data_IF_107262467344
#
_entry.id   IF_107262467344
#
_cell.length_a   1.000
_cell.length_b   1.000
_cell.length_c   1.000
_cell.angle_alpha   90.00
_cell.angle_beta   90.00
_cell.angle_gamma   90.00
#
_symmetry.space_group_name_H-M   'P 1'
#
loop_
_entity.id
_entity.type
_entity.pdbx_description
1 polymer ?
#
# COMPACT_ATOMS: atom_id res chain seq x y z
N UNK A 1 29.02 -4.80 8.33
CA UNK A 1 27.54 -3.80 8.10
C UNK A 1 27.16 -3.35 9.40
N UNK A 2 27.42 -1.79 9.32
CA UNK A 2 27.28 -0.90 10.57
C UNK A 2 25.54 -0.99 10.65
N UNK A 3 25.26 -1.56 11.73
CA UNK A 3 23.78 -1.73 12.34
C UNK A 3 23.50 -0.36 12.94
N UNK A 4 22.61 0.53 11.39
CA UNK A 4 22.05 1.67 11.86
C UNK A 4 21.71 2.13 13.61
N UNK A 5 22.28 2.59 14.59
CA UNK A 5 22.71 2.35 15.63
C UNK A 5 20.69 3.11 16.17
N UNK A 6 20.47 3.87 15.39
CA UNK A 6 19.19 4.73 15.81
C UNK A 6 18.17 3.68 15.32
N UNK A 7 17.89 2.03 14.86
CA UNK A 7 16.76 1.37 14.55
C UNK A 7 17.09 0.58 15.43
N UNK A 8 17.75 0.55 16.35
CA UNK A 8 18.10 -0.24 17.64
C UNK A 8 16.91 0.17 18.43
N UNK A 9 17.03 1.55 18.70
CA UNK A 9 16.53 2.14 20.07
C UNK A 9 14.99 2.55 20.13
N UNK A 10 13.97 2.94 18.96
CA UNK A 10 12.87 3.07 18.35
C UNK A 10 11.96 2.05 18.87
N UNK A 11 10.90 2.55 19.68
CA UNK A 11 9.95 2.04 20.02
C UNK A 11 8.81 2.16 18.94
N UNK A 12 8.17 3.36 18.38
CA UNK A 12 7.55 3.41 17.43
C UNK A 12 8.00 3.90 16.72
N UNK A 13 7.42 4.41 15.14
CA UNK A 13 7.42 5.47 13.99
C UNK A 13 5.98 6.51 13.90
N UNK A 14 6.44 7.46 13.86
CA UNK A 14 5.10 8.82 13.62
C UNK A 14 5.63 8.99 11.99
N UNK A 15 4.08 8.92 11.71
CA UNK A 15 4.39 8.83 10.25
C UNK A 15 3.25 10.13 9.87
N UNK A 16 3.95 10.91 9.22
CA UNK A 16 3.07 12.70 8.81
C UNK A 16 2.39 11.88 7.47
N UNK A 17 1.12 11.46 7.07
CA UNK A 17 0.31 11.42 6.39
C UNK A 17 -0.13 12.59 5.68
N UNK A 18 -0.35 13.13 4.49
CA UNK A 18 -0.84 13.50 3.66
C UNK A 18 -2.18 12.61 3.59
N UNK A 19 -3.18 13.74 3.56
CA UNK A 19 -4.91 12.84 3.48
C UNK A 19 -5.60 13.79 1.75
N UNK A 20 -5.85 13.53 1.11
CA UNK A 20 -5.72 13.88 -0.49
C UNK A 20 -8.06 14.56 0.52
N UNK A 21 -7.95 14.02 1.54
CA UNK A 21 -9.75 14.11 1.56
C UNK A 21 -9.79 14.69 2.65
N UNK A 22 -8.94 14.82 3.31
CA UNK A 22 -9.24 16.33 4.57
C UNK A 22 -8.31 17.48 4.27
N UNK A 23 -7.72 17.35 3.43
CA UNK A 23 -6.15 18.45 2.78
C UNK A 23 -5.52 18.89 4.30
N UNK A 24 -5.23 17.33 4.82
CA UNK A 24 -4.34 18.11 5.96
C UNK A 24 -3.37 16.90 6.22
N UNK A 25 -2.34 17.13 7.68
CA UNK A 25 -1.38 16.04 7.44
C UNK A 25 -2.66 15.24 8.96
N UNK A 26 -2.52 13.97 8.86
CA UNK A 26 -2.36 13.25 9.86
C UNK A 26 -1.61 12.76 10.39
N UNK A 27 -1.28 12.27 11.64
CA UNK A 27 -0.66 12.12 12.40
C UNK A 27 -0.55 10.83 12.42
N UNK A 28 0.20 9.34 12.47
CA UNK A 28 -0.17 8.11 12.62
C UNK A 28 1.14 7.58 13.27
N UNK A 29 0.87 6.91 14.76
CA UNK A 29 1.90 5.82 15.42
C UNK A 29 1.88 4.74 15.25
N UNK A 30 2.94 3.90 14.81
CA UNK A 30 2.34 2.51 14.57
C UNK A 30 3.73 1.90 15.36
N UNK A 31 3.91 1.61 15.90
CA UNK A 31 4.61 0.00 17.06
C UNK A 31 5.71 -0.41 16.33
N UNK A 32 6.65 -0.67 16.34
CA UNK A 32 7.71 -1.11 15.61
C UNK A 32 7.43 -2.74 16.05
N UNK A 33 7.07 -3.22 16.83
CA UNK A 33 6.54 -4.26 16.91
C UNK A 33 5.29 -4.81 16.56
N UNK A 34 4.38 -4.22 16.00
CA UNK A 34 3.48 -4.34 15.11
C UNK A 34 4.28 -4.53 13.85
N UNK A 35 4.67 -3.75 13.28
CA UNK A 35 5.58 -3.58 12.61
C UNK A 35 6.10 -4.55 11.83
N UNK A 36 7.21 -5.00 13.14
CA UNK A 36 7.82 -6.44 12.73
C UNK A 36 7.29 -7.87 12.71
N UNK A 37 6.04 -7.69 13.33
CA UNK A 37 5.17 -8.80 13.51
C UNK A 37 4.61 -8.90 11.89
N UNK A 38 4.12 -7.65 12.10
CA UNK A 38 3.04 -7.48 10.36
C UNK A 38 3.90 -7.22 8.91
N UNK A 39 5.61 -7.57 9.08
CA UNK A 39 6.28 -7.17 7.89
C UNK A 39 6.15 -9.24 7.16
N UNK A 40 5.53 -9.34 6.20
CA UNK A 40 5.39 -10.31 5.61
C UNK A 40 6.59 -9.57 4.46
N UNK A 41 8.15 -10.19 3.95
CA UNK A 41 8.74 -10.53 3.51
C UNK A 41 9.14 -8.71 2.43
N UNK A 42 8.95 -7.93 3.21
CA UNK A 42 9.61 -6.55 3.20
C UNK A 42 8.47 -5.37 3.16
N UNK A 43 7.20 -5.63 2.77
CA UNK A 43 6.53 -4.73 3.15
C UNK A 43 5.21 -4.51 3.97
N UNK A 44 5.13 -3.73 5.09
CA UNK A 44 3.62 -3.92 5.78
C UNK A 44 2.54 -2.59 5.81
N UNK A 45 1.59 -3.35 5.35
CA UNK A 45 0.07 -2.04 5.14
C UNK A 45 0.02 -1.72 6.35
N UNK A 46 -0.04 -0.45 7.24
CA UNK A 46 -1.20 0.38 8.13
C UNK A 46 -2.24 1.37 7.68
N UNK A 47 -3.75 0.31 7.91
CA UNK A 47 -4.90 0.71 7.82
C UNK A 47 -5.44 1.85 9.25
N UNK A 48 -5.60 2.97 8.57
CA UNK A 48 -6.36 4.14 9.59
C UNK A 48 -7.02 4.98 9.26
N UNK A 49 -8.15 4.55 10.33
CA UNK A 49 -9.45 4.89 10.04
C UNK A 49 -9.59 6.16 10.29
N UNK A 50 -10.18 7.83 9.73
CA UNK A 50 -10.07 9.06 10.38
C UNK A 50 -11.43 9.34 9.87
N UNK A 51 -11.49 10.72 10.52
CA UNK A 51 -12.53 12.10 10.53
C UNK A 51 -11.88 13.21 9.92
N UNK A 52 -12.44 14.40 8.77
CA UNK A 52 -11.34 15.59 9.40
C UNK A 52 -11.82 16.19 10.67
N UNK A 53 -10.21 16.49 11.24
CA UNK A 53 -10.06 16.51 12.45
C UNK A 53 -11.00 18.74 12.29
N UNK A 54 -10.97 19.10 11.67
CA UNK A 54 -11.39 20.97 11.04
C UNK A 54 -12.23 20.82 9.34
N UNK A 55 -13.35 20.14 9.86
CA UNK A 55 -14.01 20.18 8.79
C UNK A 55 -14.93 21.38 8.74
N UNK A 56 -14.73 21.94 7.26
CA UNK A 56 -15.73 23.29 7.44
C UNK A 56 -17.27 23.24 7.71
N UNK A 57 -18.04 23.68 8.41
CA UNK A 57 -19.29 23.62 8.98
C UNK A 57 -19.95 24.19 7.90
N UNK A 58 -19.75 25.18 6.89
CA UNK A 58 -20.35 26.01 5.61
C UNK A 58 -20.37 25.93 4.51
N UNK A 59 -19.70 24.06 4.36
CA UNK A 59 -19.44 24.00 3.17
C UNK A 59 -20.20 22.56 3.39
N UNK A 60 -21.55 22.14 2.59
CA UNK A 60 -22.94 21.41 2.56
C UNK A 60 -21.63 20.10 1.82
N UNK A 61 -20.91 20.32 1.13
CA UNK A 61 -20.80 19.08 0.27
C UNK A 61 -19.16 18.97 1.08
N UNK A 62 -18.68 19.28 1.41
CA UNK A 62 -17.63 18.65 2.57
C UNK A 62 -17.60 17.34 3.20
N UNK A 63 -17.55 16.11 2.03
CA UNK A 63 -17.64 14.85 1.81
C UNK A 63 -16.20 14.49 2.98
N UNK A 64 -15.58 15.05 3.83
CA UNK A 64 -14.12 14.73 4.34
C UNK A 64 -14.86 14.84 6.20
N UNK A 65 -15.86 14.78 6.58
CA UNK A 65 -16.52 14.49 7.50
C UNK A 65 -17.06 13.11 7.66
N UNK A 66 -16.83 12.52 6.25
CA UNK A 66 -17.54 11.05 6.58
C UNK A 66 -16.01 10.34 6.82
N UNK A 67 -16.47 9.37 7.64
CA UNK A 67 -14.95 8.24 7.87
C UNK A 67 -14.52 7.82 7.00
N UNK A 68 -13.00 8.12 6.33
CA UNK A 68 -12.26 7.77 5.19
C UNK A 68 -11.25 7.21 6.11
N UNK A 69 -10.19 6.04 5.15
CA UNK A 69 -9.24 5.29 5.45
C UNK A 69 -7.78 6.01 4.45
N UNK A 70 -6.63 5.71 5.41
CA UNK A 70 -5.18 5.93 5.32
C UNK A 70 -4.49 4.25 5.06
N UNK A 71 -4.11 4.29 4.03
CA UNK A 71 -2.70 3.27 3.96
C UNK A 71 -1.37 4.10 3.78
N UNK A 72 -0.96 3.81 4.74
CA UNK A 72 0.43 3.87 5.16
C UNK A 72 1.51 2.79 4.52
N UNK A 73 2.45 2.48 3.75
CA UNK A 73 3.26 1.38 3.19
C UNK A 73 4.60 1.63 4.14
N UNK A 74 4.81 0.51 4.83
CA UNK A 74 6.06 0.65 5.84
C UNK A 74 7.10 -0.27 5.06
N UNK A 75 8.65 -0.13 4.54
CA UNK A 75 9.10 -1.37 4.36
C UNK A 75 9.98 -2.00 5.21
N UNK A 76 10.82 -3.18 5.33
CA UNK A 76 11.75 -3.70 5.99
C UNK A 76 12.84 -2.65 7.15
N UNK A 77 13.09 -1.49 6.29
CA UNK A 77 14.13 -0.86 6.87
C UNK A 77 12.79 0.34 8.00
N UNK A 78 11.46 0.43 7.90
CA UNK A 78 10.98 1.05 8.29
C UNK A 78 10.58 2.47 8.00
N UNK A 79 10.96 2.38 6.63
CA UNK A 79 10.56 3.64 5.83
C UNK A 79 9.07 3.73 5.29
N UNK A 80 8.59 4.75 4.82
CA UNK A 80 7.18 5.25 4.29
C UNK A 80 7.56 4.85 2.85
N UNK A 81 7.01 4.06 2.20
CA UNK A 81 7.15 3.96 0.84
C UNK A 81 6.22 4.69 -0.09
N UNK A 82 4.74 4.84 0.68
CA UNK A 82 3.65 5.59 0.53
C UNK A 82 2.46 5.84 1.21
N UNK A 83 2.06 6.57 0.88
CA UNK A 83 0.81 6.93 1.49
C UNK A 83 -0.87 6.84 1.16
N UNK A 84 -1.41 6.75 1.17
CA UNK A 84 -3.20 6.54 0.06
C UNK A 84 -4.26 7.08 1.44
N UNK A 85 -4.96 8.16 0.87
CA UNK A 85 -6.27 8.44 1.56
C UNK A 85 -7.65 8.01 0.11
N UNK A 86 -9.03 7.44 0.92
CA UNK A 86 -9.33 6.77 0.08
C UNK A 86 -10.72 6.36 1.13
N UNK A 87 -12.08 6.67 0.66
CA UNK A 87 -13.36 6.66 1.31
C UNK A 87 -13.51 5.00 1.34
N UNK A 88 -14.02 4.23 2.19
CA UNK A 88 -14.69 3.32 2.77
C UNK A 88 -13.50 2.22 2.66
N UNK A 89 -13.71 1.13 2.05
CA UNK A 89 -12.65 -0.30 2.13
C UNK A 89 -12.07 -0.16 0.97
N UNK A 90 -12.00 0.48 0.10
CA UNK A 90 -11.41 0.28 -1.29
C UNK A 90 -11.11 2.20 -2.24
N UNK A 91 -9.99 2.32 -2.64
CA UNK A 91 -10.16 3.75 -3.52
C UNK A 91 -11.22 3.57 -4.84
N UNK A 92 -11.50 4.67 -5.60
CA UNK A 92 -12.38 4.55 -6.09
C UNK A 92 -11.77 4.43 -7.56
N UNK A 93 -12.16 4.57 -8.56
CA UNK A 93 -12.06 4.56 -9.48
C UNK A 93 -10.72 5.37 -10.55
N UNK A 94 -11.47 7.16 -9.95
CA UNK A 94 -11.16 8.52 -10.53
C UNK A 94 -9.11 8.49 -9.80
N UNK A 95 -9.58 7.89 -8.45
CA UNK A 95 -8.52 8.22 -7.37
C UNK A 95 -7.71 6.96 -7.92
N UNK A 96 -7.49 6.02 -8.76
CA UNK A 96 -6.44 5.31 -9.48
C UNK A 96 -5.60 5.74 -10.57
N UNK A 97 -6.73 7.15 -11.13
CA UNK A 97 -6.06 7.62 -12.52
C UNK A 97 -5.54 8.38 -12.55
N UNK A 98 -5.08 9.05 -10.90
CA UNK A 98 -4.02 9.96 -10.76
C UNK A 98 -2.70 9.45 -10.98
N UNK A 99 -1.89 10.09 -12.53
CA UNK A 99 -0.82 9.81 -12.87
C UNK A 99 -0.91 9.42 -14.22
N UNK A 100 -1.94 8.48 -14.28
CA UNK A 100 -1.84 8.03 -15.76
C UNK A 100 -2.22 9.50 -16.50
N UNK A 101 -1.34 9.46 -18.16
CA UNK A 101 -1.35 10.32 -19.07
C UNK A 101 -2.57 9.54 -20.17
N UNK A 102 -3.78 9.20 -20.08
CA UNK A 102 -4.48 8.41 -21.18
C UNK A 102 -3.78 6.31 -21.25
N UNK A 103 -4.88 6.33 -20.56
CA UNK A 103 -4.75 4.35 -20.69
C UNK A 103 -5.04 3.34 -19.97
N UNK A 104 -5.89 2.18 -20.62
CA UNK A 104 -6.34 1.25 -19.75
C UNK A 104 -5.57 1.50 -18.10
N UNK A 105 -6.69 1.39 -17.49
CA UNK A 105 -5.92 1.50 -16.00
C UNK A 105 -5.86 -0.08 -15.54
N UNK A 106 -4.14 -0.37 -14.79
CA UNK A 106 -4.20 -1.98 -14.74
C UNK A 106 -3.98 -1.92 -13.19
N UNK A 107 -5.41 -2.71 -12.62
CA UNK A 107 -5.25 -2.75 -11.17
C UNK A 107 -4.89 -4.42 -11.07
N UNK A 108 -3.96 -5.02 -10.44
CA UNK A 108 -3.87 -6.65 -9.97
C UNK A 108 -4.90 -6.20 -8.54
N UNK A 109 -5.00 -7.29 -8.83
CA UNK A 109 -5.75 -8.11 -7.31
C UNK A 109 -5.12 -9.32 -6.85
N UNK A 110 -4.72 -9.56 -5.39
CA UNK A 110 -5.18 -11.02 -5.07
C UNK A 110 -6.27 -11.43 -5.25
N UNK A 111 -6.12 -12.87 -5.45
CA UNK A 111 -7.29 -13.86 -5.30
C UNK A 111 -7.20 -14.95 -5.06
N UNK A 112 -6.06 -15.26 -4.64
CA UNK A 112 -5.91 -16.63 -3.33
C UNK A 112 -4.21 -15.78 -2.68
N UNK A 113 -4.61 -15.46 -1.46
CA UNK A 113 -3.88 -15.37 -0.55
C UNK A 113 -3.12 -16.74 -0.67
N UNK A 114 -1.66 -16.72 0.01
CA UNK A 114 -0.79 -17.86 0.07
C UNK A 114 -0.05 -17.17 1.46
N UNK A 115 -0.09 -18.13 2.12
CA UNK A 115 0.82 -17.58 3.90
C UNK A 115 2.33 -17.55 3.70
N UNK A 116 3.25 -17.08 4.32
CA UNK A 116 4.04 -17.12 4.33
C UNK A 116 5.33 -17.80 3.77
N UNK A 117 4.78 -18.80 4.44
CA UNK A 117 5.58 -20.22 4.44
C UNK A 117 5.71 -20.84 2.98
N UNK A 118 4.72 -20.14 2.15
CA UNK A 118 4.57 -20.90 0.62
C UNK A 118 6.20 -20.23 -0.23
N UNK A 119 6.73 -19.05 0.53
CA UNK A 119 8.25 -18.82 0.14
C UNK A 119 9.15 -19.60 1.18
N UNK A 120 9.37 -20.16 1.60
CA UNK A 120 10.30 -20.99 2.41
C UNK A 120 9.80 -22.43 1.79
N UNK A 121 8.75 -23.26 1.69
CA UNK A 121 8.68 -23.93 0.71
C UNK A 121 8.75 -23.81 -1.08
N UNK A 122 9.56 -22.90 -1.46
CA UNK A 122 10.15 -22.99 -3.06
C UNK A 122 8.88 -22.37 -3.94
N UNK A 123 7.58 -22.18 -3.33
CA UNK A 123 6.53 -22.31 -3.92
C UNK A 123 6.37 -20.69 -4.94
N UNK A 124 6.67 -20.02 -4.53
CA UNK A 124 7.37 -18.59 -4.51
C UNK A 124 8.11 -17.90 -4.58
N UNK A 125 8.60 -16.48 -4.81
CA UNK A 125 10.17 -16.32 -4.50
C UNK A 125 9.64 -15.12 -3.24
N UNK A 126 10.55 -14.90 -2.95
CA UNK A 126 10.94 -13.60 -1.21
C UNK A 126 9.73 -12.07 -2.32
N UNK A 127 10.31 -12.20 -3.70
CA UNK A 127 9.79 -10.83 -4.69
C UNK A 127 8.48 -11.06 -4.82
N UNK A 128 8.40 -12.25 -5.23
CA UNK A 128 6.92 -12.93 -6.38
C UNK A 128 6.11 -12.60 -4.64
N UNK A 129 6.26 -12.55 -3.86
CA UNK A 129 5.33 -12.70 -2.50
C UNK A 129 5.46 -11.75 -1.87
N UNK A 130 6.58 -10.15 -2.15
CA UNK A 130 6.81 -8.87 -1.83
C UNK A 130 5.48 -8.25 -2.66
N UNK A 131 5.71 -8.52 -3.85
CA UNK A 131 4.53 -8.00 -5.30
C UNK A 131 3.30 -8.00 -4.88
N UNK A 132 2.99 -9.64 -4.90
CA UNK A 132 1.77 -10.01 -4.49
C UNK A 132 0.75 -9.00 -3.25
N UNK A 133 1.54 -9.03 -1.95
CA UNK A 133 1.09 -8.65 -1.26
C UNK A 133 0.17 -6.69 -1.15
N UNK A 134 1.09 -5.96 -2.53
CA UNK A 134 0.93 -4.86 -2.40
C UNK A 134 -0.18 -4.91 -3.62
N UNK A 135 -0.90 -5.88 -4.24
CA UNK A 135 -1.60 -6.22 -5.38
C UNK A 135 -3.28 -6.23 -4.63
N UNK A 136 -4.04 -5.25 -3.45
CA UNK A 136 -4.42 -5.23 -3.03
C UNK A 136 -5.56 -4.94 -3.51
N UNK A 137 -5.61 -4.32 -5.02
CA UNK A 137 -6.95 -4.13 -5.72
C UNK A 137 -6.63 -2.26 -6.11
N UNK A 138 -5.68 -1.66 -4.95
CA UNK A 138 -5.82 -0.32 -4.84
C UNK A 138 -4.58 0.42 -5.30
N UNK A 139 -3.61 0.09 -6.15
CA UNK A 139 -2.66 0.16 -6.80
C UNK A 139 -2.90 -0.49 -8.31
N UNK A 140 -2.01 0.72 -8.78
CA UNK A 140 -1.64 0.43 -10.01
C UNK A 140 -0.42 -0.75 -10.77
N UNK A 141 -0.01 -1.07 -11.76
CA UNK A 141 0.89 -2.40 -11.54
C UNK A 141 2.25 -0.87 -11.66
N UNK A 142 1.99 0.37 -12.13
CA UNK A 142 3.31 1.58 -12.02
C UNK A 142 3.32 1.35 -10.77
N UNK A 143 2.42 2.05 -9.67
CA UNK A 143 2.54 1.96 -8.75
C UNK A 143 2.81 1.05 -7.29
N UNK A 144 2.46 -0.05 -7.66
CA UNK A 144 2.80 -1.05 -7.24
C UNK A 144 4.41 -1.94 -7.56
N UNK A 145 4.98 -1.17 -8.77
CA UNK A 145 6.36 -1.11 -8.86
C UNK A 145 7.39 -0.03 -8.04
N UNK A 146 6.82 0.88 -7.96
CA UNK A 146 7.52 1.67 -7.12
C UNK A 146 6.99 1.90 -5.47
N UNK A 147 6.13 1.38 -5.03
CA UNK A 147 6.01 0.92 -3.47
C UNK A 147 6.93 -0.40 -3.26
N UNK A 148 6.74 -1.21 -4.34
CA UNK A 148 8.34 -2.56 -4.01
C UNK A 148 9.71 -2.32 -4.50
N UNK A 149 9.90 -0.95 -4.72
CA UNK A 149 11.26 -0.37 -4.95
C UNK A 149 11.92 -1.18 -6.25
N UNK A 150 10.84 -1.45 -7.26
CA UNK A 150 11.43 -2.61 -8.32
C UNK A 150 10.94 -1.84 -9.78
N UNK A 151 11.59 -1.97 -11.08
CA UNK A 151 11.37 -1.70 -12.39
C UNK A 151 10.15 -2.23 -12.86
N UNK A 152 9.17 -1.75 -13.57
CA UNK A 152 7.82 -1.59 -14.18
C UNK A 152 8.25 -2.65 -14.98
N UNK A 153 8.85 -2.74 -15.94
CA UNK A 153 9.44 -3.99 -16.52
C UNK A 153 9.36 -5.29 -16.00
N UNK A 154 10.11 -5.46 -14.55
CA UNK A 154 10.37 -6.37 -13.76
C UNK A 154 8.70 -6.98 -13.17
N UNK A 155 8.02 -6.08 -12.83
CA UNK A 155 7.57 -6.52 -12.25
C UNK A 155 5.76 -6.72 -13.01
N UNK A 156 6.14 -6.29 -14.21
CA UNK A 156 5.32 -7.28 -15.31
C UNK A 156 5.77 -8.31 -15.47
N UNK A 157 6.59 -8.78 -15.64
CA UNK A 157 6.67 -9.65 -15.55
C UNK A 157 6.43 -11.15 -14.74
N UNK A 158 6.77 -10.48 -13.45
CA UNK A 158 6.27 -10.52 -12.21
C UNK A 158 4.73 -11.27 -11.67
N UNK A 159 4.10 -9.85 -11.75
CA UNK A 159 2.63 -9.99 -12.13
C UNK A 159 1.81 -11.32 -13.30
N UNK A 160 2.40 -11.21 -14.68
CA UNK A 160 1.99 -11.94 -15.48
C UNK A 160 2.31 -13.84 -14.55
N UNK A 161 3.24 -13.84 -13.92
CA UNK A 161 4.47 -15.03 -13.34
C UNK A 161 3.19 -15.43 -12.54
N UNK A 162 2.64 -14.64 -11.34
CA UNK A 162 1.23 -14.36 -10.30
C UNK A 162 0.11 -15.40 -11.14
N UNK A 163 -0.30 -14.13 -11.89
CA UNK A 163 -1.16 -14.24 -12.91
C UNK A 163 -1.69 -16.17 -13.39
N UNK A 164 -0.51 -16.32 -13.93
CA UNK A 164 -0.34 -17.74 -14.64
C UNK A 164 -0.55 -18.61 -13.37
N UNK A 165 -0.21 -18.27 -12.54
CA UNK A 165 -0.33 -19.48 -10.90
C UNK A 165 -1.71 -19.34 -10.32
N UNK A 166 -2.96 -18.34 -11.24
CA UNK A 166 -3.76 -17.87 -10.68
C UNK A 166 -3.75 -17.41 -8.64
N UNK A 167 -2.59 -16.67 -8.89
CA UNK A 167 -2.39 -15.98 -7.25
C UNK A 167 -3.39 -14.16 -7.52
N UNK A 168 -3.30 -14.01 -8.66
CA UNK A 168 -3.64 -12.85 -8.59
C UNK A 168 -4.43 -12.28 -10.26
N UNK A 169 -4.85 -11.39 -10.06
CA UNK A 169 -6.05 -11.35 -11.46
C UNK A 169 -5.51 -9.68 -11.30
N UNK A 170 -5.48 -9.12 -12.65
CA UNK A 170 -5.07 -7.63 -13.42
C UNK A 170 -6.66 -7.54 -14.07
N UNK A 171 -7.63 -6.92 -13.23
CA UNK A 171 -8.79 -5.77 -13.94
C UNK A 171 -7.61 -4.54 -15.19
N UNK A 172 -8.41 -4.58 -16.13
CA UNK A 172 -8.42 -3.61 -17.00
C UNK A 172 -9.35 -2.71 -16.52
N UNK A 173 -9.73 -1.51 -16.71
CA UNK A 173 -10.94 -0.22 -16.74
C UNK A 173 -10.10 0.85 -17.37
N UNK A 174 -11.14 1.20 -18.62
CA UNK A 174 -11.01 1.85 -19.44
C UNK A 174 -12.06 3.15 -19.03
#
# INVERSE_FOLDING_TARGET
MTQNKVKKYFTFIEIWAWCDICKEMIDLKVDKDEIAKGISMGIYTKEYKHTNPSPDPNDLDDSSINEHTIYAYINDQYNITEVKSFFGASPSLPELREGIESGDVRIPIIVKDVPKMSVDLGMVTAEEYKIMKICDGMNTIEKVAQIASNSVENTEIIMEKLRKKGLIKIIKRT
#
